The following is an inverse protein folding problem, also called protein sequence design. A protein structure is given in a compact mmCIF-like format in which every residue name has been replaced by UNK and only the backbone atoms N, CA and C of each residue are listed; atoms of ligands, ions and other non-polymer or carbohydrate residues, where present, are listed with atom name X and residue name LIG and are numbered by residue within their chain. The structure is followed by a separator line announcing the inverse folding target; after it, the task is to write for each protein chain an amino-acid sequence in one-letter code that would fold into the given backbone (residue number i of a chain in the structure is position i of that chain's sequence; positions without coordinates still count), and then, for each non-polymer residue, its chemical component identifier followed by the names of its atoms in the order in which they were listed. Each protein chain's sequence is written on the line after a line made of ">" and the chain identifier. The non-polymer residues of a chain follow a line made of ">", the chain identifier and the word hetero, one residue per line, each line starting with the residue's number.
data_IF_971620215722
#
_entry.id   IF_971620215722
#
_cell.length_a   1.000
_cell.length_b   1.000
_cell.length_c   1.000
_cell.angle_alpha   90.00
_cell.angle_beta   90.00
_cell.angle_gamma   90.00
#
_symmetry.space_group_name_H-M   'P 1'
#
loop_
_entity.id
_entity.type
_entity.pdbx_description
1 polymer ?
#
# COMPACT_ATOMS: atom_id res chain seq x y z
N UNK A 1 -45.42 -9.47 34.56
CA UNK A 1 -44.00 -10.43 34.65
C UNK A 1 -43.16 -9.63 33.52
N UNK A 2 -42.29 -9.25 34.37
CA UNK A 2 -41.47 -8.04 33.95
C UNK A 2 -40.12 -8.60 33.19
N UNK A 3 -39.76 -8.67 31.81
CA UNK A 3 -38.70 -9.24 31.12
C UNK A 3 -37.59 -8.13 31.39
N UNK A 4 -36.57 -8.60 31.99
CA UNK A 4 -35.36 -7.74 32.86
C UNK A 4 -34.84 -8.09 30.85
N UNK A 5 -34.07 -6.69 30.06
CA UNK A 5 -33.66 -6.52 29.11
C UNK A 5 -32.12 -7.02 29.68
N UNK A 6 -31.02 -7.66 29.31
CA UNK A 6 -29.94 -7.76 29.65
C UNK A 6 -29.42 -6.38 29.05
N UNK A 7 -28.59 -5.69 30.31
CA UNK A 7 -28.02 -5.01 30.30
C UNK A 7 -26.88 -4.63 29.57
N UNK A 8 -26.77 -3.60 28.55
CA UNK A 8 -25.81 -3.90 27.31
C UNK A 8 -24.15 -3.92 28.34
N UNK A 9 -23.45 -4.73 27.40
CA UNK A 9 -21.79 -4.90 28.16
C UNK A 9 -21.01 -3.51 28.18
N UNK A 10 -21.18 -2.85 29.70
CA UNK A 10 -20.15 -1.43 29.73
C UNK A 10 -18.79 -1.47 28.94
N UNK A 11 -18.81 -1.40 27.94
CA UNK A 11 -17.91 -0.71 26.68
C UNK A 11 -16.52 0.15 27.85
N UNK A 12 -15.66 -0.03 28.20
CA UNK A 12 -14.25 0.63 29.27
C UNK A 12 -13.57 1.56 27.85
N UNK A 13 -13.55 2.81 28.23
CA UNK A 13 -13.15 3.59 27.42
C UNK A 13 -11.63 2.96 26.34
N UNK A 14 -10.93 1.90 26.91
CA UNK A 14 -9.76 0.84 26.27
C UNK A 14 -10.52 0.45 25.16
N UNK A 15 -11.60 -0.54 25.07
CA UNK A 15 -12.18 -1.04 24.36
C UNK A 15 -12.65 -0.40 23.54
N UNK A 16 -13.69 0.84 23.38
CA UNK A 16 -13.86 1.44 22.49
C UNK A 16 -12.68 2.14 21.89
N UNK A 17 -11.79 2.64 22.33
CA UNK A 17 -10.54 3.20 21.70
C UNK A 17 -9.88 1.97 20.61
N UNK A 18 -9.78 0.77 20.90
CA UNK A 18 -9.32 -0.57 20.27
C UNK A 18 -10.14 -0.19 19.18
N UNK A 19 -11.24 -0.38 19.46
CA UNK A 19 -12.59 -1.00 18.25
C UNK A 19 -12.08 0.51 17.42
N UNK A 20 -12.14 1.48 17.53
CA UNK A 20 -12.08 2.97 16.66
C UNK A 20 -10.96 2.23 15.91
N UNK A 21 -9.70 2.38 16.66
CA UNK A 21 -8.33 1.77 15.86
C UNK A 21 -8.53 0.98 14.73
N UNK A 22 -9.33 -0.24 15.16
CA UNK A 22 -9.47 -1.49 14.36
C UNK A 22 -9.98 -1.54 13.09
N UNK A 23 -11.03 -0.11 13.35
CA UNK A 23 -12.21 0.30 12.09
C UNK A 23 -11.41 1.03 11.35
N UNK A 24 -10.88 2.02 11.83
CA UNK A 24 -9.72 3.23 10.82
C UNK A 24 -8.62 2.45 10.39
N UNK A 25 -8.30 0.99 10.91
CA UNK A 25 -6.72 0.44 10.64
C UNK A 25 -7.69 -0.20 9.17
N UNK A 26 -8.91 -1.21 8.85
CA UNK A 26 -9.78 -1.12 8.20
C UNK A 26 -9.68 0.11 7.06
N UNK A 27 -10.49 0.38 7.64
CA UNK A 27 -10.63 1.58 6.38
C UNK A 27 -9.78 2.18 5.32
N UNK A 28 -8.50 2.69 6.32
CA UNK A 28 -7.49 3.69 5.81
C UNK A 28 -6.38 2.84 5.21
N UNK A 29 -6.09 1.48 6.03
CA UNK A 29 -5.18 0.41 5.07
C UNK A 29 -5.71 -0.59 4.55
N UNK A 30 -6.79 -1.19 5.00
CA UNK A 30 -7.65 -2.44 4.18
C UNK A 30 -7.20 -3.53 5.26
N UNK A 31 -7.46 -4.97 4.70
CA UNK A 31 -7.53 -6.26 5.74
C UNK A 31 -6.45 -6.75 5.67
N UNK A 32 -6.23 -6.96 7.00
CA UNK A 32 -4.99 -7.60 7.85
C UNK A 32 -5.52 -8.89 7.14
N UNK A 33 -4.29 -10.47 7.39
CA UNK A 33 -4.25 -11.32 7.04
C UNK A 33 -4.45 -11.96 7.92
N UNK A 34 -5.20 -11.98 9.12
CA UNK A 34 -5.69 -12.45 10.25
C UNK A 34 -6.76 -12.46 10.70
N UNK A 35 -7.28 -13.35 11.56
CA UNK A 35 -8.91 -14.02 11.78
C UNK A 35 -9.74 -13.11 11.89
N UNK A 36 -8.86 -11.73 12.46
CA UNK A 36 -9.75 -10.74 12.63
C UNK A 36 -10.40 -10.23 11.97
N UNK A 37 -9.84 -9.75 10.62
CA UNK A 37 -10.55 -9.32 9.48
C UNK A 37 -10.96 -10.59 8.26
N UNK A 38 -11.14 -11.62 8.94
CA UNK A 38 -11.45 -12.78 7.56
C UNK A 38 -12.80 -12.49 6.91
N UNK A 39 -13.59 -11.57 7.44
CA UNK A 39 -14.98 -11.15 7.05
C UNK A 39 -14.91 -10.25 5.65
N UNK A 40 -13.33 -9.79 5.21
CA UNK A 40 -12.93 -9.36 4.29
C UNK A 40 -11.65 -9.63 3.52
N UNK A 41 -11.85 -10.86 3.55
CA UNK A 41 -10.84 -11.87 2.57
C UNK A 41 -10.67 -11.62 1.26
N UNK A 42 -12.51 -11.55 1.16
CA UNK A 42 -12.85 -11.49 -0.28
C UNK A 42 -13.83 -10.32 -0.55
N UNK A 43 -13.38 -9.14 0.26
CA UNK A 43 -14.09 -7.97 -0.10
C UNK A 43 -14.30 -7.21 -1.53
N UNK A 44 -15.44 -6.75 -1.56
CA UNK A 44 -15.83 -6.42 -3.20
C UNK A 44 -15.98 -4.97 -3.14
N UNK A 45 -15.52 -3.90 -4.00
CA UNK A 45 -15.35 -2.33 -3.32
C UNK A 45 -16.02 -2.12 -4.65
N UNK A 46 -17.21 -0.61 -4.58
CA UNK A 46 -18.04 -0.56 -5.19
C UNK A 46 -16.76 0.31 -6.45
N UNK A 47 -15.59 0.89 -5.81
CA UNK A 47 -14.54 1.95 -6.50
C UNK A 47 -13.28 1.13 -6.57
N UNK A 48 -12.49 1.99 -7.53
CA UNK A 48 -11.05 1.25 -7.63
C UNK A 48 -10.26 1.55 -6.22
N UNK A 49 -9.88 0.18 -6.10
CA UNK A 49 -8.55 0.28 -4.48
C UNK A 49 -8.21 1.46 -4.38
N UNK A 50 -7.25 1.71 -5.07
CA UNK A 50 -6.59 3.63 -5.10
C UNK A 50 -7.27 4.06 -4.68
N UNK A 51 -8.50 4.58 -5.13
CA UNK A 51 -9.40 5.44 -4.46
C UNK A 51 -9.95 5.22 -2.92
N UNK A 52 -10.36 4.30 -2.67
CA UNK A 52 -10.45 3.17 -1.21
C UNK A 52 -9.51 3.51 -0.71
N UNK A 53 -8.28 3.47 -0.41
CA UNK A 53 -7.20 2.95 0.48
C UNK A 53 -6.24 4.65 0.69
N UNK A 54 -6.82 5.11 1.98
CA UNK A 54 -5.73 6.45 2.29
C UNK A 54 -3.97 6.04 2.28
N UNK A 55 -3.79 5.20 3.04
CA UNK A 55 -2.15 4.57 2.60
C UNK A 55 -2.10 4.63 1.12
N UNK A 56 -2.63 4.12 0.60
CA UNK A 56 -2.03 4.03 -1.02
C UNK A 56 -2.06 2.68 -0.91
N UNK A 57 -1.49 2.91 -2.02
CA UNK A 57 -0.74 0.82 -3.22
C UNK A 57 0.30 0.83 -3.33
N UNK A 58 0.85 -0.43 -4.15
CA UNK A 58 1.84 -0.46 -4.75
C UNK A 58 1.41 -0.49 -6.22
N UNK A 59 2.20 0.41 -7.19
CA UNK A 59 1.57 1.16 -7.91
C UNK A 59 3.46 -0.11 -8.75
N UNK A 60 3.02 -0.57 -9.95
CA UNK A 60 4.49 -1.57 -10.78
C UNK A 60 5.84 -0.10 -11.10
N UNK A 61 6.87 -0.80 -10.37
CA UNK A 61 7.60 0.25 -11.16
C UNK A 61 7.61 -0.03 -12.37
N UNK A 62 7.85 1.33 -12.97
CA UNK A 62 8.06 1.71 -14.70
C UNK A 62 9.59 1.41 -15.23
N UNK A 63 10.07 0.50 -15.99
CA UNK A 63 11.44 0.30 -16.16
C UNK A 63 11.80 1.58 -16.62
N UNK A 64 13.24 2.00 -16.61
CA UNK A 64 13.80 2.86 -16.71
C UNK A 64 13.46 4.22 -15.80
N UNK A 65 13.04 4.99 -15.23
CA UNK A 65 12.25 5.69 -14.51
C UNK A 65 13.92 6.41 -13.31
N UNK A 66 14.74 5.45 -13.12
CA UNK A 66 15.52 6.01 -12.26
C UNK A 66 17.07 6.04 -12.97
N UNK A 67 17.50 7.15 -13.34
CA UNK A 67 18.33 7.97 -13.04
C UNK A 67 18.73 9.93 -13.56
N UNK A 68 17.59 10.56 -13.82
CA UNK A 68 18.01 11.99 -14.15
C UNK A 68 16.71 12.46 -13.29
N UNK A 69 16.77 13.43 -12.80
CA UNK A 69 15.41 14.04 -11.87
C UNK A 69 15.40 14.38 -10.39
N UNK A 70 16.05 14.59 -9.66
CA UNK A 70 15.69 15.56 -8.65
C UNK A 70 14.89 15.31 -7.21
N UNK A 71 15.39 14.55 -6.51
CA UNK A 71 14.71 14.80 -5.24
C UNK A 71 13.98 16.50 -4.46
N UNK A 72 12.73 16.58 -4.86
CA UNK A 72 12.17 17.64 -4.45
C UNK A 72 10.60 17.34 -5.05
N UNK A 73 9.59 16.85 -3.86
CA UNK A 73 8.58 16.70 -3.89
C UNK A 73 7.83 15.59 -2.92
N UNK A 74 7.86 16.07 -1.77
CA UNK A 74 6.50 15.82 -0.48
C UNK A 74 5.76 14.63 -1.36
N UNK A 75 5.44 13.56 -1.60
CA UNK A 75 4.20 12.36 -2.03
C UNK A 75 2.86 12.84 -1.13
N UNK A 76 2.78 13.66 0.16
CA UNK A 76 2.06 13.28 0.87
C UNK A 76 1.04 14.60 -0.14
N UNK A 77 1.37 15.77 -0.59
CA UNK A 77 0.49 16.43 -1.23
C UNK A 77 0.14 16.27 -2.87
N UNK A 78 0.78 15.63 -3.23
CA UNK A 78 0.42 15.02 -4.90
C UNK A 78 -0.52 14.07 -5.11
N UNK A 79 -1.13 13.73 -3.66
CA UNK A 79 -1.94 12.58 -3.69
C UNK A 79 -3.40 13.46 -4.00
N UNK A 80 -3.20 14.32 -3.56
CA UNK A 80 -4.79 15.52 -3.15
C UNK A 80 -5.23 16.21 -4.38
N UNK A 81 -4.45 17.01 -5.49
CA UNK A 81 -4.47 18.06 -5.96
C UNK A 81 -5.21 17.41 -7.74
N UNK A 82 -5.99 16.51 -7.41
CA UNK A 82 -6.34 15.70 -9.08
C UNK A 82 -7.87 15.15 -8.94
N UNK A 83 -8.70 15.52 -8.44
CA UNK A 83 -10.28 15.67 -9.34
C UNK A 83 -11.44 16.38 -8.31
N UNK A 84 -11.42 17.64 -8.41
CA UNK A 84 -12.33 18.08 -7.53
C UNK A 84 -13.35 18.44 -9.40
N UNK A 85 -14.09 17.63 -9.93
CA UNK A 85 -14.83 17.75 -11.23
C UNK A 85 -16.63 18.41 -11.17
N UNK A 86 -16.81 18.70 -9.65
CA UNK A 86 -18.13 18.91 -9.25
C UNK A 86 -18.16 20.68 -8.43
N UNK A 87 -17.69 21.62 -9.77
CA UNK A 87 -18.34 23.02 -9.40
C UNK A 87 -18.75 23.22 -10.70
N UNK A 88 -19.98 23.99 -11.01
CA UNK A 88 -20.78 24.23 -11.93
C UNK A 88 -19.90 25.40 -12.57
N UNK A 89 -20.69 25.96 -13.64
CA UNK A 89 -19.96 26.78 -14.28
C UNK A 89 -20.50 28.79 -13.32
N UNK A 90 -19.63 29.51 -12.95
CA UNK A 90 -20.05 30.66 -12.99
C UNK A 90 -18.73 31.51 -13.53
N UNK A 91 -18.87 31.87 -14.43
CA UNK A 91 -18.02 33.09 -15.11
C UNK A 91 -17.00 34.15 -14.48
N UNK A 92 -15.72 34.53 -15.06
CA UNK A 92 -15.50 35.53 -15.92
C UNK A 92 -14.07 34.83 -16.17
N UNK A 93 -14.34 35.61 -17.85
CA UNK A 93 -13.12 35.23 -18.98
C UNK A 93 -11.71 36.15 -18.09
N UNK A 94 -10.64 35.55 -18.51
CA UNK A 94 -9.08 36.56 -18.09
C UNK A 94 -8.94 35.46 -19.82
N UNK A 95 -8.30 36.50 -20.59
CA UNK A 95 -7.59 35.80 -21.91
C UNK A 95 -6.10 35.12 -21.84
N UNK A 96 -6.14 34.46 -20.73
CA UNK A 96 -4.84 33.66 -20.84
C UNK A 96 -4.91 32.73 -20.73
N UNK A 97 -3.77 31.78 -22.01
CA UNK A 97 -3.65 30.72 -22.50
C UNK A 97 -3.54 29.62 -20.92
N UNK A 98 -4.34 28.72 -21.04
CA UNK A 98 -4.41 27.78 -19.75
C UNK A 98 -2.49 27.60 -19.78
N UNK A 99 -1.74 27.60 -18.74
CA UNK A 99 -1.18 27.05 -18.30
C UNK A 99 -0.89 25.71 -18.62
N UNK A 100 -0.36 25.03 -19.55
CA UNK A 100 -0.31 23.84 -19.63
C UNK A 100 0.06 22.94 -18.39
N UNK A 101 -0.72 22.21 -18.05
CA UNK A 101 -0.94 21.54 -16.56
C UNK A 101 0.51 21.01 -17.17
N UNK A 102 1.33 21.22 -16.22
CA UNK A 102 2.60 20.21 -15.85
C UNK A 102 2.80 19.06 -16.04
N UNK A 103 2.75 18.17 -17.05
CA UNK A 103 2.11 16.74 -17.23
C UNK A 103 3.44 15.87 -16.93
N UNK A 104 3.52 16.03 -15.89
CA UNK A 104 4.88 15.36 -14.51
C UNK A 104 3.82 13.75 -14.41
N UNK A 105 4.65 12.82 -14.75
CA UNK A 105 3.76 11.33 -14.27
C UNK A 105 3.98 11.84 -12.75
N UNK A 106 2.69 11.78 -12.54
CA UNK A 106 2.05 11.62 -10.84
C UNK A 106 3.08 9.80 -10.51
N UNK A 107 4.22 10.15 -9.90
CA UNK A 107 5.12 9.21 -8.93
C UNK A 107 4.32 8.23 -7.89
N UNK A 108 3.94 7.18 -8.32
CA UNK A 108 3.23 6.40 -7.91
C UNK A 108 4.19 5.56 -6.67
N UNK A 109 3.81 5.15 -5.37
CA UNK A 109 4.89 4.24 -4.62
C UNK A 109 4.81 2.86 -5.48
N UNK A 110 6.00 2.08 -5.38
CA UNK A 110 6.40 1.46 -6.38
C UNK A 110 7.04 -0.27 -4.93
N UNK A 111 7.18 0.99 -3.71
CA UNK A 111 7.73 0.09 -2.91
C UNK A 111 7.76 0.07 -1.39
N UNK A 112 7.70 -0.28 -0.37
CA UNK A 112 7.44 -0.03 0.98
C UNK A 112 8.28 -1.00 1.98
N UNK A 113 9.43 0.00 2.73
CA UNK A 113 10.31 -0.28 3.27
C UNK A 113 10.13 -0.24 5.02
N UNK A 114 10.44 -1.87 5.81
CA UNK A 114 10.11 -1.84 7.13
C UNK A 114 11.91 -2.01 7.79
N UNK A 115 11.99 -1.48 8.53
CA UNK A 115 13.58 -1.36 9.53
C UNK A 115 12.75 -1.62 10.68
N UNK A 116 14.17 -2.40 10.99
CA UNK A 116 13.98 -3.41 12.24
C UNK A 116 15.79 -3.02 12.53
N UNK A 117 15.96 -3.18 14.11
CA UNK A 117 17.29 -3.47 14.57
C UNK A 117 17.31 -5.13 15.15
N UNK A 118 18.30 -5.56 14.57
CA UNK A 118 18.46 -7.11 15.16
C UNK A 118 19.61 -6.78 15.75
N UNK A 119 20.07 -8.38 16.41
CA UNK A 119 21.37 -8.73 17.26
C UNK A 119 22.08 -8.81 16.33
N UNK A 120 23.84 -8.48 16.28
CA UNK A 120 24.61 -8.56 15.09
C UNK A 120 24.65 -9.88 15.05
N UNK A 121 24.13 -10.87 15.74
CA UNK A 121 24.38 -11.98 15.80
C UNK A 121 23.89 -12.85 14.40
N UNK A 122 22.48 -12.15 14.26
CA UNK A 122 21.12 -13.08 13.38
C UNK A 122 21.62 -12.67 11.73
N UNK A 123 22.22 -13.71 11.21
CA UNK A 123 22.51 -13.53 9.46
C UNK A 123 20.92 -14.14 8.56
N UNK A 124 19.81 -14.27 9.43
CA UNK A 124 18.66 -14.62 8.50
C UNK A 124 17.66 -14.16 8.96
N UNK A 125 16.41 -13.52 8.13
CA UNK A 125 14.99 -13.55 8.56
C UNK A 125 14.09 -14.13 8.03
N UNK A 126 13.00 -14.64 8.41
CA UNK A 126 11.95 -14.93 7.99
C UNK A 126 10.74 -13.72 7.39
N UNK A 127 10.32 -14.07 6.25
CA UNK A 127 9.58 -12.72 6.18
C UNK A 127 8.26 -13.32 5.55
N UNK A 128 7.35 -12.72 6.00
CA UNK A 128 6.00 -12.86 5.75
C UNK A 128 5.43 -11.88 4.55
N UNK A 129 4.83 -11.75 3.49
CA UNK A 129 4.51 -11.04 2.90
C UNK A 129 3.08 -11.25 3.05
N UNK A 130 1.81 -10.42 2.80
CA UNK A 130 0.57 -10.73 2.67
C UNK A 130 0.30 -9.37 2.03
N UNK A 131 -0.95 -9.61 0.52
CA UNK A 131 -1.17 -8.83 -0.22
C UNK A 131 -2.38 -9.04 -0.87
N UNK A 132 -3.62 -7.81 -0.96
CA UNK A 132 -4.75 -8.32 -2.09
C UNK A 132 -4.57 -7.52 -3.10
N UNK A 133 -4.53 -7.99 -4.41
CA UNK A 133 -4.84 -8.02 -5.41
C UNK A 133 -6.78 -7.65 -5.46
N UNK A 134 -7.12 -6.99 -7.03
CA UNK A 134 -8.10 -6.87 -7.24
C UNK A 134 -8.01 -6.79 -8.54
N UNK A 135 -9.46 -7.70 -8.84
CA UNK A 135 -10.09 -8.11 -10.40
C UNK A 135 -11.06 -7.43 -10.11
N UNK A 136 -11.66 -7.15 -11.44
CA UNK A 136 -12.47 -6.70 -12.06
C UNK A 136 -13.54 -7.63 -12.33
N UNK A 137 -14.73 -7.19 -11.68
CA UNK A 137 -16.16 -7.71 -12.21
C UNK A 137 -17.18 -6.63 -12.54
N UNK A 138 -17.85 -7.10 -14.23
CA UNK A 138 -17.21 -8.11 -14.76
C UNK A 138 -15.87 -7.77 -15.06
N UNK A 139 -14.55 -8.54 -15.94
CA UNK A 139 -13.20 -8.27 -16.56
C UNK A 139 -13.12 -7.36 -17.24
N UNK A 140 -12.58 -6.35 -17.01
CA UNK A 140 -12.34 -4.60 -17.97
C UNK A 140 -11.44 -5.55 -18.92
N UNK A 141 -11.39 -5.09 -20.16
CA UNK A 141 -10.17 -5.48 -21.20
C UNK A 141 -8.86 -4.58 -20.58
N UNK A 142 -7.83 -5.13 -21.19
CA UNK A 142 -6.39 -4.38 -20.95
C UNK A 142 -6.12 -2.95 -21.18
N UNK A 143 -6.44 -2.69 -22.01
CA UNK A 143 -6.51 -0.86 -22.49
C UNK A 143 -7.40 -0.20 -21.57
N UNK A 144 -8.10 -0.73 -20.73
CA UNK A 144 -9.08 -0.17 -20.01
C UNK A 144 -8.27 0.12 -18.29
N UNK A 145 -7.89 -0.94 -17.97
CA UNK A 145 -6.88 -0.82 -16.93
C UNK A 145 -5.09 -0.20 -16.75
N UNK A 146 -4.90 -0.05 -18.22
CA UNK A 146 -3.82 0.64 -18.58
C UNK A 146 -3.83 2.37 -18.60
N UNK A 147 -5.02 2.38 -19.19
CA UNK A 147 -5.59 3.86 -19.68
C UNK A 147 -5.88 4.97 -18.70
N UNK A 148 -4.78 5.94 -18.30
CA UNK A 148 -5.84 7.09 -17.32
C UNK A 148 -6.73 7.59 -17.85
N UNK A 149 -7.49 7.47 -16.74
CA UNK A 149 -9.57 8.03 -17.09
C UNK A 149 -10.04 7.08 -18.38
N UNK A 150 -9.93 6.14 -18.55
CA UNK A 150 -10.64 5.09 -18.94
C UNK A 150 -11.59 4.22 -18.10
N UNK A 151 -11.19 4.58 -16.78
CA UNK A 151 -11.88 3.99 -15.70
C UNK A 151 -13.18 4.98 -15.45
N UNK A 152 -13.02 6.29 -16.11
CA UNK A 152 -14.36 7.13 -15.99
C UNK A 152 -15.52 7.19 -17.17
N UNK A 153 -15.08 6.35 -17.88
CA UNK A 153 -15.88 6.21 -19.36
C UNK A 153 -17.34 5.61 -18.55
N UNK A 154 -18.36 5.90 -18.87
CA UNK A 154 -19.92 5.72 -18.31
C UNK A 154 -20.19 4.29 -18.58
N UNK A 155 -19.40 3.39 -19.60
CA UNK A 155 -19.96 1.71 -19.74
C UNK A 155 -18.98 1.50 -18.37
N UNK A 156 -17.95 1.59 -18.00
CA UNK A 156 -17.43 0.68 -17.06
C UNK A 156 -18.39 1.61 -15.50
N UNK A 157 -19.22 1.84 -14.96
CA UNK A 157 -19.18 2.18 -13.67
C UNK A 157 -20.06 1.42 -13.01
N UNK A 158 -20.41 0.49 -13.47
CA UNK A 158 -20.77 -0.52 -12.54
C UNK A 158 -19.63 -1.89 -12.65
N UNK A 159 -18.65 -1.98 -12.54
CA UNK A 159 -17.94 -2.60 -12.57
C UNK A 159 -17.20 -2.64 -10.78
N UNK A 160 -17.05 -3.84 -10.06
CA UNK A 160 -17.09 -4.00 -8.74
C UNK A 160 -15.44 -4.67 -8.60
N UNK A 161 -14.80 -4.34 -7.71
CA UNK A 161 -13.55 -4.96 -7.29
C UNK A 161 -13.54 -5.79 -6.65
N UNK A 162 -12.90 -7.03 -7.01
CA UNK A 162 -12.97 -8.13 -5.73
C UNK A 162 -11.77 -8.63 -5.36
N UNK A 163 -11.37 -8.45 -4.06
CA UNK A 163 -10.30 -9.10 -3.56
C UNK A 163 -9.45 -10.56 -3.29
N UNK A 164 -8.45 -10.61 -3.73
CA UNK A 164 -7.67 -11.90 -4.07
C UNK A 164 -6.28 -11.88 -3.21
N UNK A 165 -6.95 -12.30 -2.09
CA UNK A 165 -5.94 -12.32 -1.29
C UNK A 165 -4.33 -13.55 -1.76
N UNK A 166 -3.13 -12.71 -1.15
CA UNK A 166 -1.83 -13.56 -1.94
C UNK A 166 -1.37 -13.86 -0.29
N UNK A 167 -0.30 -14.24 -0.49
CA UNK A 167 0.35 -14.53 1.27
C UNK A 167 1.81 -15.33 0.77
N UNK A 168 2.78 -14.67 1.35
CA UNK A 168 3.99 -15.57 0.60
C UNK A 168 5.10 -15.52 2.07
N UNK A 169 5.71 -16.71 2.32
CA UNK A 169 6.55 -16.24 3.58
C UNK A 169 8.03 -17.03 2.79
N UNK A 170 9.16 -16.28 3.14
CA UNK A 170 10.86 -16.69 2.58
C UNK A 170 11.70 -16.16 3.51
N UNK A 171 12.91 -16.83 3.67
CA UNK A 171 13.93 -16.72 4.54
C UNK A 171 14.64 -15.92 3.62
N UNK A 172 15.49 -15.14 4.19
CA UNK A 172 16.26 -14.14 3.17
C UNK A 172 17.31 -13.88 4.45
N UNK A 173 18.65 -13.92 3.53
CA UNK A 173 19.46 -13.51 4.45
C UNK A 173 20.23 -11.95 4.56
N UNK A 174 20.73 -11.87 5.95
CA UNK A 174 20.71 -10.44 6.51
C UNK A 174 22.08 -9.87 5.80
N UNK A 175 22.03 -9.05 4.50
CA UNK A 175 23.04 -8.64 3.88
C UNK A 175 24.01 -7.69 4.91
N UNK A 176 25.23 -7.77 4.28
CA UNK A 176 26.12 -6.78 4.31
C UNK A 176 26.34 -5.14 3.59
N UNK A 177 25.38 -4.59 3.90
CA UNK A 177 25.02 -3.28 2.46
C UNK A 177 23.74 -3.89 2.26
N UNK A 178 23.65 -3.54 0.78
CA UNK A 178 22.88 -3.70 0.27
C UNK A 178 22.26 -5.06 -0.35
N UNK A 179 21.62 -5.63 -0.30
CA UNK A 179 21.39 -7.19 -0.97
C UNK A 179 20.79 -7.55 -2.23
N UNK A 180 20.95 -8.95 -2.53
CA UNK A 180 20.15 -8.72 -4.02
C UNK A 180 18.49 -8.85 -3.93
N UNK A 181 17.80 -8.38 -4.99
CA UNK A 181 16.28 -8.52 -5.05
C UNK A 181 16.02 -9.64 -5.24
N UNK A 182 14.84 -10.31 -4.27
CA UNK A 182 14.45 -11.70 -4.49
C UNK A 182 12.84 -11.87 -4.78
N UNK A 183 12.72 -12.19 -6.12
CA UNK A 183 11.70 -12.61 -6.33
C UNK A 183 10.09 -13.47 -5.33
N UNK A 184 9.32 -12.70 -5.17
CA UNK A 184 7.89 -13.44 -4.40
C UNK A 184 7.03 -14.38 -4.94
N UNK A 185 7.44 -15.56 -5.37
CA UNK A 185 7.22 -16.57 -5.99
C UNK A 185 5.17 -16.75 -5.83
N UNK A 186 4.44 -16.36 -6.75
CA UNK A 186 3.48 -16.16 -7.35
C UNK A 186 2.08 -15.20 -6.68
N UNK A 187 3.00 -13.86 -6.63
CA UNK A 187 2.69 -12.68 -6.16
C UNK A 187 2.37 -11.77 -7.61
N UNK A 188 2.31 -12.58 -9.20
CA UNK A 188 1.80 -11.83 -10.00
C UNK A 188 0.00 -11.40 -9.86
N UNK A 189 -0.09 -10.38 -10.49
CA UNK A 189 -1.23 -10.09 -10.27
C UNK A 189 -2.32 -11.30 -11.07
N UNK A 190 -3.42 -11.57 -10.52
CA UNK A 190 -4.12 -12.16 -10.43
C UNK A 190 -5.43 -11.73 -11.48
N UNK A 191 -5.69 -10.74 -12.02
CA UNK A 191 -6.25 -10.49 -13.38
C UNK A 191 -5.06 -10.30 -14.94
N UNK A 192 -3.84 -9.79 -14.07
CA UNK A 192 -2.76 -9.82 -14.99
C UNK A 192 -1.90 -10.22 -14.53
N UNK A 193 -1.03 -11.46 -15.06
CA UNK A 193 0.37 -12.24 -14.82
C UNK A 193 1.38 -11.73 -15.09
N UNK A 194 1.41 -10.53 -15.68
CA UNK A 194 2.69 -9.46 -15.56
C UNK A 194 3.31 -8.69 -13.86
N UNK A 195 4.67 -9.34 -13.98
CA UNK A 195 5.53 -8.27 -13.06
C UNK A 195 4.98 -9.24 -11.73
N UNK A 196 5.26 -8.66 -10.63
CA UNK A 196 5.31 -9.60 -9.44
C UNK A 196 5.46 -8.31 -8.09
N UNK A 197 5.82 -9.33 -6.80
CA UNK A 197 6.26 -8.81 -6.24
C UNK A 197 8.30 -9.21 -5.94
N UNK A 198 9.21 -7.97 -5.66
CA UNK A 198 10.19 -8.54 -5.22
C UNK A 198 11.04 -8.02 -4.06
N UNK A 199 11.58 -8.70 -3.16
CA UNK A 199 12.00 -7.98 -1.38
C UNK A 199 13.98 -7.69 -1.89
N UNK A 200 14.08 -6.85 -1.52
CA UNK A 200 15.41 -6.15 -1.03
C UNK A 200 15.38 -6.01 0.41
N UNK A 201 16.70 -6.52 1.04
CA UNK A 201 16.91 -6.67 1.97
C UNK A 201 18.39 -5.56 1.95
N UNK A 202 18.49 -4.72 2.84
CA UNK A 202 19.72 -3.93 3.40
C UNK A 202 19.79 -3.63 4.94
N UNK A 203 21.49 -4.20 5.45
CA UNK A 203 21.17 -4.49 6.28
C UNK A 203 22.59 -3.32 6.48
N UNK A 204 22.74 -1.97 7.76
CA UNK A 204 23.82 -1.25 8.33
C UNK A 204 23.75 -1.57 9.75
N UNK A 205 25.12 -1.96 10.29
CA UNK A 205 25.74 -1.94 11.51
C UNK A 205 25.69 -0.89 12.61
N UNK A 206 25.02 -0.93 13.83
CA UNK A 206 25.25 0.25 14.89
C UNK A 206 25.30 -0.16 16.03
N UNK A 207 26.10 0.67 16.68
CA UNK A 207 26.19 0.76 18.38
C UNK A 207 25.19 1.46 19.00
N UNK A 208 24.85 0.69 19.60
CA UNK A 208 23.63 1.09 20.51
C UNK A 208 24.19 1.25 22.17
N UNK A 209 24.47 2.64 22.76
CA UNK A 209 24.34 2.72 23.98
C UNK A 209 23.72 2.13 25.30
N UNK A 210 23.80 1.10 26.03
CA UNK A 210 22.98 0.66 26.90
C UNK A 210 22.97 1.70 28.02
N UNK A 211 21.96 1.80 28.81
CA UNK A 211 21.76 2.35 30.33
C UNK A 211 23.08 1.98 31.30
N UNK A 212 23.55 0.77 31.29
CA UNK A 212 24.77 0.40 32.18
C UNK A 212 25.88 1.04 31.04
N UNK A 213 25.96 1.48 30.41
CA UNK A 213 27.23 2.33 29.41
C UNK A 213 27.71 1.23 28.79
N UNK A 214 27.66 0.08 28.35
CA UNK A 214 27.90 -1.29 27.52
C UNK A 214 27.52 -0.66 26.04
N UNK A 215 27.66 -1.22 24.95
CA UNK A 215 27.62 -0.67 23.63
C UNK A 215 27.51 -1.89 23.18
N UNK A 216 25.30 -2.23 22.78
CA UNK A 216 25.53 -3.14 22.26
C UNK A 216 25.55 -3.16 20.37
N UNK A 217 26.32 -4.21 19.57
CA UNK A 217 26.10 -4.71 18.88
C UNK A 217 25.05 -5.07 17.98
N UNK A 218 24.54 -3.91 17.06
CA UNK A 218 23.52 -4.03 16.40
C UNK A 218 23.41 -4.28 14.59
N UNK A 219 22.39 -4.77 13.75
CA UNK A 219 22.31 -3.78 12.55
C UNK A 219 20.65 -3.96 12.37
N UNK A 220 20.71 -2.28 11.59
CA UNK A 220 19.20 -2.16 11.07
C UNK A 220 19.14 -2.37 10.16
N UNK A 221 17.99 -3.76 10.09
CA UNK A 221 17.99 -4.25 8.85
C UNK A 221 17.02 -3.63 8.08
N UNK A 222 17.07 -3.13 6.79
CA UNK A 222 15.73 -2.40 6.26
C UNK A 222 15.23 -3.79 5.10
N UNK A 223 13.69 -4.06 5.51
CA UNK A 223 13.30 -4.91 3.94
C UNK A 223 12.40 -4.01 3.27
N UNK A 224 12.41 -4.29 1.85
CA UNK A 224 12.15 -3.83 1.02
C UNK A 224 11.21 -4.54 0.08
N UNK A 225 9.75 -4.56 0.04
CA UNK A 225 9.23 -5.77 -0.91
C UNK A 225 8.75 -4.26 -2.06
N UNK A 226 8.62 -4.82 -3.23
CA UNK A 226 8.65 -3.28 -4.60
C UNK A 226 7.82 -4.00 -5.77
N UNK A 227 6.94 -3.95 -5.99
CA UNK A 227 5.84 -4.04 -6.87
C UNK A 227 6.76 -4.02 -8.78
N UNK A 228 6.79 -4.91 -9.30
CA UNK A 228 7.33 -5.06 -10.27
C UNK A 228 6.80 -4.78 -11.76
N UNK A 229 6.64 -4.48 -12.77
CA UNK A 229 6.13 -4.49 -13.99
C UNK A 229 6.15 -5.78 -14.73
#
# INVERSE_FOLDING_TARGET
>A
MTETLPAAPVRNATAVRRRIVDLLRRDLIGPAPGPEDADLAAEILSENPSRWYLTGFLAPALDGADEELGEEGDPATAADEGADAETGPARAADDAPPDEPSARPRRLPSSLGLTVLLDATIDEVEVELTWGDYVTEPPLPESVLTAEGAEYAREYRDVRWRRVPGQYTMRIPVPHGRGPQIAVPDSGGAQRPRGGLTVEAHARPYGIRQPDGSISQVRALTVTPTATS
#
